data_IF_531226128463
#
_entry.id   IF_531226128463
#
_cell.length_a   1.000
_cell.length_b   1.000
_cell.length_c   1.000
_cell.angle_alpha   90.00
_cell.angle_beta   90.00
_cell.angle_gamma   90.00
#
_symmetry.space_group_name_H-M   'P 1'
#
loop_
_entity.id
_entity.type
_entity.pdbx_description
1 polymer ?
#
# COMPACT_ATOMS: atom_id res chain seq x y z
N UNK A 1 10.61 -10.23 15.96
CA UNK A 1 11.22 -10.91 15.13
C UNK A 1 11.07 -11.89 14.65
N UNK A 2 10.34 -11.98 13.73
CA UNK A 2 9.48 -13.40 12.96
C UNK A 2 11.03 -14.01 12.15
N UNK A 3 10.99 -15.33 12.77
CA UNK A 3 11.99 -15.90 12.56
C UNK A 3 13.85 -15.77 12.69
N UNK A 4 13.76 -15.38 13.67
CA UNK A 4 15.20 -14.66 14.18
C UNK A 4 15.65 -14.35 13.16
N UNK A 5 15.38 -13.58 12.92
CA UNK A 5 15.34 -12.53 11.36
C UNK A 5 15.71 -11.25 12.30
N UNK A 6 17.15 -10.17 12.32
CA UNK A 6 16.96 -8.97 12.31
C UNK A 6 17.04 -7.98 11.48
N UNK A 7 16.66 -7.45 11.79
CA UNK A 7 15.77 -6.23 10.59
C UNK A 7 16.58 -5.12 10.45
N UNK A 8 17.48 -4.87 11.62
CA UNK A 8 18.17 -3.59 11.50
C UNK A 8 17.30 -3.23 13.15
N UNK A 9 18.52 -2.34 13.84
CA UNK A 9 17.92 -1.40 15.14
C UNK A 9 17.27 -0.45 15.38
N UNK A 10 16.71 0.21 13.92
CA UNK A 10 15.82 1.34 14.28
C UNK A 10 15.11 1.22 12.89
N UNK A 11 14.31 2.15 12.54
CA UNK A 11 13.38 2.05 11.75
C UNK A 11 13.63 2.68 10.20
N UNK A 12 14.56 3.80 10.80
CA UNK A 12 15.62 4.85 9.33
C UNK A 12 16.69 3.77 9.02
N UNK A 13 16.84 2.66 9.68
CA UNK A 13 18.15 1.86 9.07
C UNK A 13 17.49 0.93 7.90
N UNK A 14 16.03 0.70 8.27
CA UNK A 14 15.00 -0.48 7.59
C UNK A 14 15.05 0.15 6.44
N UNK A 15 14.27 1.52 6.16
CA UNK A 15 14.19 2.47 5.29
C UNK A 15 15.50 2.29 4.21
N UNK A 16 16.53 2.90 4.74
CA UNK A 16 17.76 2.61 3.59
C UNK A 16 18.29 1.43 3.30
N UNK A 17 18.33 0.49 4.30
CA UNK A 17 18.00 -1.02 3.50
C UNK A 17 17.54 -1.50 2.54
N UNK A 18 15.83 -0.88 2.60
CA UNK A 18 14.62 -1.29 1.67
C UNK A 18 15.25 -0.43 0.43
N UNK A 19 15.88 0.82 0.34
CA UNK A 19 16.41 1.45 -0.75
C UNK A 19 17.44 0.85 -1.28
N UNK A 20 18.27 0.14 -0.54
CA UNK A 20 19.58 -0.66 -1.02
C UNK A 20 18.77 -1.91 -1.99
N UNK A 21 17.81 -2.48 -1.19
CA UNK A 21 17.61 -3.96 -2.12
C UNK A 21 16.21 -3.48 -2.95
N UNK A 22 15.79 -2.69 -3.08
CA UNK A 22 15.15 -2.35 -4.78
C UNK A 22 16.06 -1.71 -6.00
N UNK A 23 17.12 -1.13 -5.32
CA UNK A 23 17.52 -0.68 -6.43
C UNK A 23 18.47 -1.98 -7.12
N UNK A 24 18.76 -2.53 -6.23
CA UNK A 24 19.57 -4.39 -6.75
C UNK A 24 18.75 -4.77 -7.13
N UNK A 25 17.23 -5.10 -6.90
CA UNK A 25 16.03 -6.10 -7.78
C UNK A 25 15.92 -5.21 -8.91
N UNK A 26 15.32 -3.64 -9.01
CA UNK A 26 15.59 -3.13 -10.43
C UNK A 26 16.57 -3.43 -10.96
N UNK A 27 18.11 -3.80 -11.24
CA UNK A 27 19.10 -3.77 -12.22
C UNK A 27 18.43 -5.57 -12.24
N UNK A 28 18.78 -6.50 -11.10
CA UNK A 28 18.67 -7.75 -11.62
C UNK A 28 17.51 -8.06 -12.39
N UNK A 29 16.28 -7.15 -12.28
CA UNK A 29 14.96 -7.36 -13.04
C UNK A 29 14.87 -7.01 -14.94
N UNK A 30 16.31 -5.94 -15.01
CA UNK A 30 16.85 -5.27 -16.21
C UNK A 30 17.54 -6.65 -16.48
N UNK A 31 18.05 -7.11 -15.83
CA UNK A 31 18.55 -8.30 -16.46
C UNK A 31 20.16 -8.31 -16.45
N UNK A 32 20.74 -6.75 -15.70
CA UNK A 32 22.30 -6.68 -15.40
C UNK A 32 22.41 -7.46 -14.20
N UNK A 33 24.02 -8.03 -14.23
CA UNK A 33 24.62 -8.41 -13.74
C UNK A 33 25.00 -7.49 -12.15
N UNK A 34 25.25 -7.60 -11.32
CA UNK A 34 24.94 -6.73 -10.22
C UNK A 34 26.45 -6.83 -9.25
N UNK A 35 27.20 -5.96 -9.25
CA UNK A 35 28.13 -6.21 -8.25
C UNK A 35 28.07 -4.80 -7.24
N UNK A 36 27.74 -5.12 -5.85
CA UNK A 36 27.62 -3.65 -4.94
C UNK A 36 28.20 -4.38 -3.39
N UNK A 37 28.59 -3.34 -2.81
CA UNK A 37 29.59 -3.31 -2.03
C UNK A 37 28.81 -2.40 -0.57
N UNK A 38 27.47 -2.75 -1.13
CA UNK A 38 26.82 -1.51 0.02
C UNK A 38 26.70 -2.41 1.24
N UNK A 39 26.25 -1.65 2.15
CA UNK A 39 26.15 -2.16 3.54
C UNK A 39 25.20 -3.18 4.33
N UNK A 40 24.25 -3.70 3.68
CA UNK A 40 23.00 -4.44 3.55
C UNK A 40 23.09 -5.13 2.79
N UNK A 41 23.51 -5.20 1.32
CA UNK A 41 23.45 -6.30 0.61
C UNK A 41 24.57 -6.22 0.16
N UNK A 42 25.95 -6.63 0.54
CA UNK A 42 26.99 -6.89 -0.39
C UNK A 42 26.55 -7.98 -1.72
N UNK A 43 26.87 -7.40 -2.92
CA UNK A 43 26.98 -9.01 -3.70
C UNK A 43 27.70 -8.83 -4.65
N UNK A 44 28.52 -9.84 -5.12
CA UNK A 44 29.44 -10.49 -6.20
C UNK A 44 29.04 -10.84 -7.77
N UNK A 45 28.84 -10.40 -8.70
CA UNK A 45 28.22 -10.68 -10.00
C UNK A 45 27.33 -11.67 -10.05
N UNK A 46 26.37 -10.29 -8.72
CA UNK A 46 24.75 -11.49 -8.94
C UNK A 46 23.92 -11.19 -10.31
N UNK A 47 23.15 -12.22 -10.56
CA UNK A 47 22.51 -12.47 -12.05
C UNK A 47 20.92 -13.30 -11.69
N UNK A 48 20.05 -12.69 -11.78
CA UNK A 48 18.80 -13.20 -11.96
C UNK A 48 18.20 -14.19 -13.14
N UNK A 49 18.22 -15.32 -12.57
CA UNK A 49 17.06 -16.17 -13.66
C UNK A 49 16.73 -17.13 -13.09
N UNK A 50 15.08 -17.32 -13.57
CA UNK A 50 14.95 -16.70 -15.02
C UNK A 50 14.75 -15.00 -15.01
N UNK A 51 14.55 -14.28 -16.12
CA UNK A 51 14.71 -12.98 -16.35
C UNK A 51 13.09 -13.15 -15.82
N UNK A 52 12.27 -11.86 -16.11
CA UNK A 52 10.82 -11.34 -15.43
C UNK A 52 10.69 -11.59 -17.74
N UNK A 53 9.42 -11.81 -17.91
CA UNK A 53 9.03 -11.64 -19.21
C UNK A 53 8.77 -10.33 -19.71
N UNK A 54 8.28 -9.43 -18.86
CA UNK A 54 8.47 -8.14 -19.04
C UNK A 54 9.60 -7.48 -18.67
N UNK A 55 10.64 -6.92 -19.26
CA UNK A 55 11.94 -6.13 -19.10
C UNK A 55 12.04 -4.97 -18.07
N UNK A 56 10.57 -4.86 -17.62
CA UNK A 56 10.48 -4.02 -16.57
C UNK A 56 8.80 -4.35 -15.75
N UNK A 57 9.26 -4.67 -14.43
CA UNK A 57 8.01 -5.39 -13.49
C UNK A 57 8.04 -4.41 -12.59
N UNK A 58 7.12 -3.58 -12.45
CA UNK A 58 6.97 -2.39 -11.20
C UNK A 58 6.95 -2.48 -10.13
N UNK A 59 7.62 -1.67 -9.67
CA UNK A 59 8.14 -2.19 -8.16
C UNK A 59 7.12 -1.27 -7.18
N UNK A 60 5.83 -1.34 -6.40
CA UNK A 60 5.42 -0.82 -5.28
C UNK A 60 6.07 -0.74 -3.85
N UNK A 61 5.81 0.51 -3.82
CA UNK A 61 6.38 0.76 -2.19
C UNK A 61 5.41 1.78 -1.18
N UNK A 62 5.44 1.03 -0.60
CA UNK A 62 4.09 1.42 0.79
C UNK A 62 4.59 2.45 1.79
N UNK A 63 3.98 3.17 2.30
CA UNK A 63 4.18 4.21 3.36
C UNK A 63 4.54 5.58 3.02
N UNK A 64 4.36 6.30 4.10
CA UNK A 64 3.86 7.94 4.48
C UNK A 64 5.44 8.63 5.16
N UNK A 65 6.70 8.29 4.77
CA UNK A 65 7.69 8.58 5.70
C UNK A 65 8.03 9.31 5.07
N UNK A 66 7.69 11.11 5.07
CA UNK A 66 8.38 12.18 4.41
C UNK A 66 9.66 12.56 3.80
N UNK A 67 10.66 11.56 4.92
CA UNK A 67 12.10 12.41 4.48
C UNK A 67 12.81 11.07 4.07
N UNK A 68 12.71 9.65 4.27
CA UNK A 68 13.21 8.89 4.14
C UNK A 68 12.41 7.51 2.96
N UNK A 69 11.40 7.29 3.32
CA UNK A 69 10.20 6.40 2.54
C UNK A 69 10.11 6.83 1.40
N UNK A 70 9.36 8.44 1.11
CA UNK A 70 9.38 9.01 0.12
C UNK A 70 10.36 9.24 -0.80
N UNK A 71 11.67 9.42 -0.41
CA UNK A 71 12.69 9.52 -1.33
C UNK A 71 13.15 8.12 -1.81
N UNK A 72 12.60 7.22 -1.10
CA UNK A 72 13.12 5.61 -2.21
C UNK A 72 12.06 5.59 -2.75
N UNK A 73 10.48 6.06 -2.40
CA UNK A 73 9.66 6.02 -3.55
C UNK A 73 10.24 6.63 -5.16
N UNK A 74 10.62 7.94 -4.99
CA UNK A 74 11.17 9.09 -6.15
C UNK A 74 11.89 8.24 -6.75
N UNK A 75 13.07 7.82 -5.74
CA UNK A 75 14.44 7.06 -6.57
C UNK A 75 13.95 5.62 -7.45
N UNK A 76 12.81 4.85 -6.59
CA UNK A 76 12.94 3.69 -7.51
C UNK A 76 11.37 2.64 -7.55
N UNK A 77 10.48 3.81 -6.97
CA UNK A 77 8.82 2.91 -7.20
C UNK A 77 8.33 3.68 -8.51
N UNK A 78 7.76 2.36 -8.95
CA UNK A 78 6.68 3.01 -10.27
C UNK A 78 5.15 3.17 -9.44
N UNK A 79 5.23 2.50 -8.45
CA UNK A 79 3.90 2.66 -7.92
C UNK A 79 4.58 3.18 -6.18
N UNK A 80 3.54 4.43 -5.67
CA UNK A 80 3.30 4.93 -4.83
C UNK A 80 2.04 4.19 -3.68
N UNK A 81 1.78 3.61 -2.71
CA UNK A 81 0.99 3.12 -2.03
C UNK A 81 0.72 3.70 -0.31
N UNK A 82 0.21 4.51 -0.62
CA UNK A 82 -0.34 4.81 1.01
C UNK A 82 -2.02 4.68 1.71
N UNK A 83 -1.82 5.15 2.72
CA UNK A 83 -3.39 5.44 3.55
C UNK A 83 -3.40 6.52 4.17
N UNK A 84 -4.89 7.31 4.02
CA UNK A 84 -4.77 8.52 5.09
C UNK A 84 -6.03 8.93 3.82
N UNK A 85 -6.56 10.32 4.55
CA UNK A 85 -7.52 11.31 3.73
C UNK A 85 -6.90 11.50 2.84
N UNK A 86 -7.73 12.36 1.86
CA UNK A 86 -7.33 12.92 0.54
C UNK A 86 -6.44 14.18 0.85
N UNK A 87 -6.72 15.05 1.70
CA UNK A 87 -5.98 16.14 2.50
C UNK A 87 -4.71 15.99 2.82
N UNK A 88 -4.23 14.86 3.55
CA UNK A 88 -2.88 14.25 4.19
C UNK A 88 -2.12 13.67 2.52
N UNK A 89 -2.22 13.04 2.31
CA UNK A 89 -1.96 12.57 0.80
C UNK A 89 -1.68 13.60 -0.33
N UNK A 90 -2.62 14.36 -0.31
CA UNK A 90 -2.30 15.54 -1.18
C UNK A 90 -1.01 15.79 -0.20
N UNK A 91 -0.89 16.74 0.65
CA UNK A 91 0.19 17.22 1.04
C UNK A 91 1.54 15.83 1.57
N UNK A 92 1.46 14.98 1.31
CA UNK A 92 2.23 13.78 0.73
C UNK A 92 2.81 13.90 -0.22
N UNK A 93 2.15 14.11 -0.97
CA UNK A 93 2.13 13.74 -2.86
C UNK A 93 3.35 15.22 -3.47
N UNK A 94 3.14 16.22 -2.70
CA UNK A 94 3.72 17.33 -2.61
C UNK A 94 5.58 17.07 -2.43
N UNK A 95 5.50 16.63 -1.27
CA UNK A 95 6.39 16.24 -0.83
C UNK A 95 7.71 14.68 -1.48
N UNK A 96 6.47 14.31 -2.12
CA UNK A 96 7.18 13.23 -2.92
C UNK A 96 7.53 14.10 -4.36
N UNK A 97 6.68 15.13 -4.86
CA UNK A 97 6.95 15.62 -5.90
C UNK A 97 9.02 16.51 -5.77
N UNK A 98 8.72 17.05 -4.54
CA UNK A 98 10.13 18.08 -3.77
C UNK A 98 11.39 16.89 -4.33
N UNK A 99 10.98 15.46 -3.64
CA UNK A 99 12.27 14.20 -3.84
C UNK A 99 12.23 13.27 -5.28
N UNK A 100 11.47 13.93 -6.40
CA UNK A 100 11.49 13.47 -7.59
C UNK A 100 12.39 14.86 -8.50
N UNK A 101 12.09 16.12 -7.65
CA UNK A 101 12.97 17.34 -8.63
C UNK A 101 14.48 17.23 -8.37
N UNK A 102 14.59 16.62 -6.80
CA UNK A 102 15.69 16.62 -6.19
C UNK A 102 16.99 15.47 -6.94
N UNK A 103 16.20 14.38 -7.34
CA UNK A 103 16.60 13.13 -8.32
C UNK A 103 16.75 13.41 -10.05
N UNK A 104 15.74 14.36 -10.51
CA UNK A 104 15.95 14.40 -11.58
C UNK A 104 14.61 13.76 -12.01
N UNK A 105 14.10 13.37 -11.63
CA UNK A 105 12.59 12.64 -12.10
C UNK A 105 11.32 13.28 -12.39
N UNK A 106 10.78 12.54 -13.35
CA UNK A 106 9.13 13.06 -13.53
C UNK A 106 8.12 12.46 -12.57
N UNK A 107 7.61 12.89 -11.69
CA UNK A 107 6.65 12.62 -10.66
C UNK A 107 5.41 12.10 -11.46
N UNK A 108 5.42 12.29 -12.42
CA UNK A 108 3.76 11.72 -13.36
C UNK A 108 4.70 10.34 -13.91
N UNK A 109 5.86 9.81 -14.16
CA UNK A 109 6.06 8.80 -13.87
C UNK A 109 5.39 7.77 -12.55
N UNK A 110 4.90 8.37 -11.26
CA UNK A 110 4.75 7.26 -10.53
C UNK A 110 3.11 7.46 -10.02
N UNK A 111 2.94 6.33 -10.23
CA UNK A 111 1.75 5.99 -9.94
C UNK A 111 0.75 6.21 -8.65
N UNK A 112 0.13 6.59 -8.62
CA UNK A 112 -0.08 6.55 -6.59
C UNK A 112 -1.39 5.71 -6.74
N UNK A 113 -1.31 4.84 -5.41
CA UNK A 113 -2.55 4.07 -5.12
C UNK A 113 -3.00 4.30 -3.75
N UNK A 114 -4.13 4.54 -3.69
CA UNK A 114 -4.85 4.36 -2.01
C UNK A 114 -5.12 2.81 -0.90
N UNK A 115 -5.08 2.78 -0.12
CA UNK A 115 -5.25 1.16 0.47
C UNK A 115 -6.05 1.68 1.49
N UNK A 116 -6.95 0.91 1.68
CA UNK A 116 -8.23 0.98 2.64
C UNK A 116 -9.32 -0.44 3.24
N UNK A 117 -9.27 -0.34 4.03
CA UNK A 117 -10.23 -1.37 4.03
C UNK A 117 -11.85 -1.36 3.95
N UNK A 118 -12.80 -1.88 3.46
CA UNK A 118 -13.78 -1.61 2.34
C UNK A 118 -15.05 -2.47 2.87
N UNK A 119 -15.78 -2.13 3.52
CA UNK A 119 -17.39 -2.38 3.46
C UNK A 119 -18.34 -2.04 3.03
N UNK A 120 -18.55 -2.67 2.04
CA UNK A 120 -20.36 -2.49 1.48
C UNK A 120 -21.44 -2.82 1.92
N UNK A 121 -22.59 -2.14 2.09
CA UNK A 121 -23.78 -2.63 2.32
C UNK A 121 -24.59 -1.49 1.98
N UNK A 122 -26.34 -2.13 1.91
CA UNK A 122 -27.08 -1.03 1.44
C UNK A 122 -27.14 0.44 2.19
N UNK A 123 -27.18 0.99 3.80
CA UNK A 123 -26.91 1.77 4.39
C UNK A 123 -25.65 1.77 5.18
N UNK A 124 -25.05 2.72 5.63
CA UNK A 124 -24.07 3.23 6.79
C UNK A 124 -24.19 2.34 7.54
N UNK A 125 -25.05 2.18 8.57
CA UNK A 125 -25.43 1.21 9.82
C UNK A 125 -24.79 0.46 9.51
N UNK A 126 -25.50 -0.53 8.47
CA UNK A 126 -25.31 -2.01 8.30
C UNK A 126 -24.20 -2.35 7.82
N UNK A 127 -23.32 -1.18 7.13
CA UNK A 127 -21.91 -1.69 6.63
C UNK A 127 -21.24 -1.43 8.13
N UNK A 128 -21.12 -0.58 9.26
CA UNK A 128 -20.89 -0.63 10.28
C UNK A 128 -21.00 -1.94 11.25
N UNK A 129 -22.33 -2.38 11.24
CA UNK A 129 -22.47 -3.36 11.92
C UNK A 129 -21.75 -4.83 11.27
N UNK A 130 -21.88 -5.08 10.14
CA UNK A 130 -21.25 -6.13 9.51
C UNK A 130 -19.43 -6.28 9.77
N UNK A 131 -18.90 -4.64 9.75
CA UNK A 131 -17.05 -4.56 9.94
C UNK A 131 -17.22 -5.09 11.20
N UNK A 132 -17.97 -4.80 12.29
CA UNK A 132 -17.74 -5.11 13.84
C UNK A 132 -18.01 -6.44 13.55
N UNK A 133 -18.99 -7.15 13.41
CA UNK A 133 -18.58 -8.63 13.33
C UNK A 133 -17.65 -9.34 12.47
N UNK A 134 -17.42 -8.80 11.69
CA UNK A 134 -15.88 -8.90 10.89
C UNK A 134 -14.76 -9.07 12.11
N UNK A 135 -14.86 -7.82 12.27
CA UNK A 135 -13.66 -7.38 13.45
C UNK A 135 -13.22 -8.42 14.73
N UNK A 136 -14.93 -8.93 14.92
CA UNK A 136 -15.06 -9.99 16.06
C UNK A 136 -14.63 -11.37 15.98
N UNK A 137 -14.75 -11.91 14.65
CA UNK A 137 -14.24 -12.86 14.02
C UNK A 137 -13.23 -13.04 14.04
N UNK A 138 -12.36 -12.00 13.62
CA UNK A 138 -11.04 -11.80 13.14
C UNK A 138 -9.84 -12.44 14.32
N UNK A 139 -10.51 -11.63 15.38
CA UNK A 139 -9.98 -11.47 17.13
C UNK A 139 -10.14 -13.42 17.10
N UNK A 140 -11.02 -13.82 16.70
CA UNK A 140 -11.58 -15.10 17.42
C UNK A 140 -10.25 -16.30 17.00
N UNK A 141 -10.15 -15.74 15.55
CA UNK A 141 -9.30 -16.80 14.29
C UNK A 141 -7.59 -16.20 14.91
N UNK A 142 -7.55 -15.47 15.45
CA UNK A 142 -6.15 -15.00 16.16
C UNK A 142 -5.75 -15.76 17.25
N UNK A 143 -6.36 -15.29 18.09
CA UNK A 143 -6.60 -15.66 19.37
C UNK A 143 -6.58 -17.58 18.96
N UNK A 144 -7.04 -18.35 18.02
CA UNK A 144 -6.95 -19.87 17.68
C UNK A 144 -5.68 -20.09 17.47
N UNK A 145 -5.12 -19.55 16.73
CA UNK A 145 -3.54 -19.71 16.01
C UNK A 145 -2.71 -19.47 16.97
N UNK A 146 -2.34 -19.49 18.18
CA UNK A 146 -1.55 -19.33 19.70
C UNK A 146 -0.42 -17.93 19.12
N UNK A 147 -0.72 -17.12 18.21
CA UNK A 147 -0.09 -16.16 17.80
C UNK A 147 -0.32 -15.06 18.98
N UNK A 148 0.44 -15.34 20.40
CA UNK A 148 0.24 -14.32 21.27
C UNK A 148 0.70 -12.95 20.93
N UNK A 149 -0.33 -12.10 19.93
CA UNK A 149 0.10 -11.31 19.34
C UNK A 149 -1.14 -10.22 21.03
N UNK A 150 -0.41 -9.38 21.56
CA UNK A 150 -0.85 -8.02 22.31
C UNK A 150 -2.01 -7.56 21.86
N UNK A 151 -3.54 -7.70 21.92
CA UNK A 151 -4.72 -6.90 21.45
C UNK A 151 -3.93 -5.85 20.66
N UNK A 152 -3.24 -4.93 21.12
CA UNK A 152 -2.48 -3.41 20.68
C UNK A 152 -1.59 -4.12 18.96
N UNK A 153 -1.24 -4.76 18.98
CA UNK A 153 -0.21 -5.58 18.13
C UNK A 153 -1.43 -5.83 17.27
N UNK A 154 -2.08 -6.26 16.89
CA UNK A 154 -3.63 -6.98 16.15
C UNK A 154 -4.35 -5.53 15.84
N UNK A 155 -4.69 -4.70 16.64
CA UNK A 155 -5.27 -3.54 16.17
C UNK A 155 -4.20 -2.20 15.67
N UNK A 156 -2.59 -2.31 15.66
CA UNK A 156 -1.67 -1.65 15.15
C UNK A 156 -1.52 -1.94 13.82
N UNK A 157 -1.45 -3.76 13.40
CA UNK A 157 -1.62 -3.85 11.98
C UNK A 157 -2.17 -4.52 11.31
N UNK A 158 -3.05 -4.67 11.94
CA UNK A 158 -5.15 -4.83 10.99
C UNK A 158 -5.97 -3.67 11.22
N UNK A 159 -5.43 -2.35 11.95
CA UNK A 159 -6.24 -1.49 12.02
C UNK A 159 -5.40 0.09 11.86
N UNK A 160 -4.15 0.04 11.30
CA UNK A 160 -3.38 1.44 11.49
C UNK A 160 -4.27 2.51 11.45
N UNK A 161 -4.55 3.01 12.52
CA UNK A 161 -5.39 4.81 11.56
C UNK A 161 -6.87 4.48 11.30
N UNK A 162 -8.12 4.16 12.35
CA UNK A 162 -9.35 3.88 11.89
C UNK A 162 -9.57 4.87 11.24
N UNK A 163 -9.29 6.42 11.38
CA UNK A 163 -10.25 7.68 10.52
C UNK A 163 -9.95 7.83 9.04
N UNK A 164 -8.60 6.99 8.70
CA UNK A 164 -8.08 7.53 7.67
C UNK A 164 -7.57 6.21 6.55
N UNK A 165 -8.30 4.78 6.74
CA UNK A 165 -7.78 4.03 6.24
C UNK A 165 -9.31 2.58 6.15
N UNK A 166 -10.28 2.92 6.61
CA UNK A 166 -11.53 2.13 6.58
C UNK A 166 -12.66 2.71 6.12
N UNK A 167 -13.57 2.61 4.81
CA UNK A 167 -14.42 2.91 3.88
C UNK A 167 -15.32 1.95 4.30
N UNK A 168 -16.34 2.46 4.94
CA UNK A 168 -17.64 1.65 5.00
C UNK A 168 -19.16 2.43 4.20
N UNK A 169 -20.11 2.01 3.88
CA UNK A 169 -21.42 2.55 3.55
C UNK A 169 -22.60 1.67 2.25
N UNK A 170 -22.95 2.27 1.63
CA UNK A 170 -23.60 2.14 0.66
C UNK A 170 -22.11 2.10 -0.63
N UNK A 171 -22.89 1.59 -2.17
CA UNK A 171 -21.78 1.70 -3.10
C UNK A 171 -21.77 3.23 -3.29
N UNK A 172 -22.59 3.66 -3.79
CA UNK A 172 -22.89 5.81 -3.96
C UNK A 172 -21.51 6.45 -3.02
N UNK A 173 -21.93 5.80 -1.64
CA UNK A 173 -20.73 6.63 -0.54
C UNK A 173 -19.20 6.32 -0.99
N UNK A 174 -19.47 4.77 -1.03
CA UNK A 174 -18.05 4.50 -1.47
C UNK A 174 -17.51 5.21 -2.66
N UNK A 175 -18.14 5.36 -4.13
CA UNK A 175 -17.60 5.89 -5.35
C UNK A 175 -17.55 7.44 -5.22
N UNK A 176 -18.66 8.27 -3.84
CA UNK A 176 -18.14 9.57 -3.96
C UNK A 176 -16.94 9.92 -3.15
N UNK A 177 -16.58 8.78 -2.23
CA UNK A 177 -14.92 8.52 -1.34
C UNK A 177 -14.38 8.61 -2.47
N UNK A 178 -13.96 7.38 -3.43
CA UNK A 178 -13.17 7.45 -4.46
C UNK A 178 -13.23 8.73 -5.40
N UNK A 179 -13.97 9.42 -5.60
CA UNK A 179 -13.84 10.05 -6.05
C UNK A 179 -13.06 11.37 -5.80
N UNK A 180 -13.10 11.44 -4.56
CA UNK A 180 -12.29 12.65 -3.84
C UNK A 180 -10.73 11.88 -3.90
N UNK A 181 -10.53 10.69 -3.77
CA UNK A 181 -8.91 10.40 -3.86
C UNK A 181 -8.68 10.33 -5.30
N UNK A 182 -9.01 10.18 -5.99
CA UNK A 182 -8.98 10.45 -7.65
C UNK A 182 -8.66 11.72 -8.20
N UNK A 183 -9.83 12.76 -7.26
CA UNK A 183 -9.62 14.09 -7.85
C UNK A 183 -7.97 14.92 -7.36
N UNK A 184 -7.52 13.80 -5.92
CA UNK A 184 -6.02 14.38 -5.63
C UNK A 184 -4.63 13.44 -6.00
N UNK A 185 -5.19 12.92 -7.04
CA UNK A 185 -4.41 12.07 -8.47
C UNK A 185 -3.91 10.45 -7.69
N UNK A 186 -4.78 10.17 -6.45
CA UNK A 186 -4.92 8.57 -5.94
C UNK A 186 -6.02 7.75 -7.44
N UNK A 187 -5.35 7.50 -8.51
CA UNK A 187 -6.29 6.90 -9.78
C UNK A 187 -6.59 5.24 -9.14
N UNK A 188 -5.66 4.85 -8.47
CA UNK A 188 -5.78 3.02 -8.03
C UNK A 188 -6.19 3.08 -6.93
N UNK A 189 -6.83 2.08 -6.34
CA UNK A 189 -7.47 1.58 -5.28
C UNK A 189 -7.23 0.12 -4.66
N UNK A 190 -6.26 0.25 -3.22
CA UNK A 190 -5.96 -1.47 -2.74
C UNK A 190 -6.90 -1.39 -2.17
N UNK A 191 -8.21 -2.31 -2.06
CA UNK A 191 -9.39 -2.49 -1.29
C UNK A 191 -8.66 -3.90 -0.62
N UNK A 192 -8.86 -3.13 0.96
CA UNK A 192 -8.47 -4.54 1.95
C UNK A 192 -9.46 -5.52 2.60
N UNK A 193 -10.07 -6.51 2.08
CA UNK A 193 -11.21 -7.47 2.30
C UNK A 193 -10.48 -8.25 3.19
N UNK A 194 -10.89 -8.35 4.86
CA UNK A 194 -10.57 -8.24 5.94
C UNK A 194 -10.87 -10.68 5.87
N UNK A 195 -10.19 -11.18 5.91
CA UNK A 195 -10.64 -12.67 6.15
C UNK A 195 -11.54 -13.22 7.38
N UNK A 196 -13.11 -13.93 7.98
CA UNK A 196 -13.44 -14.54 6.55
C UNK A 196 -13.43 -13.56 5.25
N UNK A 197 -13.62 -13.77 3.95
CA UNK A 197 -13.09 -12.70 3.18
C UNK A 197 -15.15 -12.45 2.72
N UNK A 198 -15.22 -11.12 3.15
CA UNK A 198 -16.91 -10.48 2.98
C UNK A 198 -16.88 -10.54 1.80
N UNK A 199 -17.82 -11.68 0.77
CA UNK A 199 -17.78 -11.88 -0.85
C UNK A 199 -18.83 -10.69 -1.03
N UNK A 200 -19.68 -10.57 -0.33
CA UNK A 200 -20.86 -9.15 -0.82
C UNK A 200 -19.85 -8.00 -1.02
N UNK A 201 -19.28 -7.31 0.09
CA UNK A 201 -18.55 -6.53 -0.75
C UNK A 201 -17.84 -6.56 -2.32
N UNK A 202 -17.40 -7.39 -2.24
CA UNK A 202 -16.06 -8.40 -3.05
C UNK A 202 -17.14 -7.99 -4.75
N UNK A 203 -18.30 -8.28 -4.53
CA UNK A 203 -19.58 -8.29 -5.32
C UNK A 203 -19.73 -6.97 -5.95
N UNK A 204 -20.04 -6.32 -4.87
CA UNK A 204 -20.55 -4.73 -4.89
C UNK A 204 -19.24 -3.89 -5.24
N UNK A 205 -18.39 -3.88 -4.65
CA UNK A 205 -16.97 -2.96 -5.27
C UNK A 205 -17.07 -3.18 -6.98
N UNK A 206 -17.13 -4.59 -7.48
CA UNK A 206 -16.99 -4.56 -9.02
C UNK A 206 -18.25 -4.54 -10.04
N UNK A 207 -19.59 -4.42 -8.66
CA UNK A 207 -21.12 -4.68 -9.91
C UNK A 207 -21.48 -3.49 -9.95
N UNK A 208 -21.15 -2.54 -8.60
CA UNK A 208 -22.00 -1.33 -8.11
C UNK A 208 -20.63 -0.37 -8.41
N UNK A 209 -19.92 -0.07 -7.80
CA UNK A 209 -19.10 0.84 -7.30
C UNK A 209 -17.92 1.32 -8.39
N UNK A 210 -17.61 0.15 -9.29
CA UNK A 210 -16.57 0.22 -10.18
C UNK A 210 -17.22 1.14 -11.28
N UNK A 211 -18.15 0.66 -11.78
CA UNK A 211 -19.60 1.26 -12.80
C UNK A 211 -19.76 3.06 -12.77
N UNK A 212 -20.18 3.31 -11.29
CA UNK A 212 -20.13 4.79 -10.82
C UNK A 212 -18.94 5.42 -10.50
N UNK A 213 -18.17 4.87 -10.02
CA UNK A 213 -17.04 6.10 -10.55
C UNK A 213 -15.92 5.57 -11.83
N UNK A 214 -16.22 4.99 -13.13
CA UNK A 214 -16.31 5.29 -14.11
C UNK A 214 -16.99 5.87 -14.93
N UNK A 215 -18.41 5.99 -14.71
CA UNK A 215 -19.36 7.21 -15.14
C UNK A 215 -19.04 8.23 -14.81
N UNK A 216 -18.33 8.42 -13.27
CA UNK A 216 -18.13 9.88 -12.76
C UNK A 216 -16.61 10.79 -13.35
N UNK A 217 -16.11 9.60 -13.94
CA UNK A 217 -14.79 10.31 -14.40
C UNK A 217 -14.79 10.49 -15.42
N UNK A 218 -14.71 11.92 -15.92
CA UNK A 218 -14.13 12.23 -17.30
C UNK A 218 -12.96 12.44 -16.98
N UNK A 219 -12.19 12.18 -18.22
CA UNK A 219 -10.61 11.73 -17.98
C UNK A 219 -10.03 13.25 -18.64
#
# INVERSE_FOLDING_TARGET
HANGIEFGTGFGDRIERMGEAVGLIRSLFRGEEVTSFGPAYPVDRLRHEPRPVRGDVPILIGGRGRTKTLRVVATHAQIWNAYGTPAELSDHDEVLQAHCEDVGRDHTEIERSVQAKVVIRDTQEEAESAFADLLSMNKTVWAGRGVGAEPDMIQRHVFPDPDSAIWLGSPEQIAELIAKYVSVGFGTVIAEIPAPYDRETIERLIGEVAPLVRAGWVP
#
